data_IF_286805531371
#
_entry.id   IF_286805531371
#
_cell.length_a   1.000
_cell.length_b   1.000
_cell.length_c   1.000
_cell.angle_alpha   90.00
_cell.angle_beta   90.00
_cell.angle_gamma   90.00
#
_symmetry.space_group_name_H-M   'P 1'
#
loop_
_entity.id
_entity.type
_entity.pdbx_description
1 polymer ?
#
# COMPACT_ATOMS: atom_id res chain seq x y z
N UNK A 1 -5.21 -15.59 23.51
CA UNK A 1 -3.46 -14.80 22.79
C UNK A 1 -3.65 -14.23 21.51
N UNK A 2 -3.80 -13.62 20.62
CA UNK A 2 -3.51 -13.17 19.48
C UNK A 2 -1.79 -12.35 19.32
N UNK A 3 -1.08 -13.13 18.89
CA UNK A 3 0.13 -12.99 18.34
C UNK A 3 -0.01 -12.06 17.75
N UNK A 4 0.91 -10.52 17.79
CA UNK A 4 1.06 -9.52 17.45
C UNK A 4 1.94 -9.43 15.91
N UNK A 5 1.38 -9.81 15.25
CA UNK A 5 2.02 -9.81 13.76
C UNK A 5 3.34 -8.28 13.40
N UNK A 6 4.59 -9.05 13.51
CA UNK A 6 5.46 -8.25 13.09
C UNK A 6 5.62 -7.84 11.89
N UNK A 7 4.92 -7.16 11.50
CA UNK A 7 4.69 -7.12 9.78
C UNK A 7 3.69 -5.29 9.42
N UNK A 8 4.02 -5.39 8.76
CA UNK A 8 3.78 -3.56 7.64
C UNK A 8 2.28 -4.77 7.53
N UNK A 9 1.09 -3.50 7.64
CA UNK A 9 0.11 -4.11 6.59
C UNK A 9 0.24 -4.16 5.28
N UNK A 10 -0.76 -5.35 4.70
CA UNK A 10 -1.04 -5.68 3.37
C UNK A 10 -1.81 -4.53 3.05
N UNK A 11 -2.12 -3.74 2.35
CA UNK A 11 -3.34 -2.60 1.71
C UNK A 11 -4.08 -3.33 0.95
N UNK A 12 -3.13 -3.83 -0.10
CA UNK A 12 -3.77 -5.06 -0.90
C UNK A 12 -5.24 -5.60 -0.43
N UNK A 13 -5.16 -6.13 0.47
CA UNK A 13 -5.82 -7.31 1.54
C UNK A 13 -6.47 -6.18 2.36
N UNK A 14 -6.44 -5.13 2.93
CA UNK A 14 -7.19 -4.26 3.47
C UNK A 14 -8.40 -3.75 2.33
N UNK A 15 -7.68 -3.26 1.43
CA UNK A 15 -8.75 -2.36 0.29
C UNK A 15 -9.93 -3.02 -0.33
N UNK A 16 -9.23 -4.66 -0.42
CA UNK A 16 -10.24 -5.87 -0.50
C UNK A 16 -11.24 -5.62 -0.03
N UNK A 17 -10.96 -6.08 1.74
CA UNK A 17 -11.88 -6.10 2.52
C UNK A 17 -12.85 -5.06 2.71
N UNK A 18 -12.48 -3.81 2.56
CA UNK A 18 -13.34 -2.73 2.39
C UNK A 18 -14.14 -2.45 1.08
N UNK A 19 -13.49 -3.27 0.15
CA UNK A 19 -14.78 -2.49 -1.13
C UNK A 19 -15.51 -3.86 -0.97
N UNK A 20 -15.13 -5.15 -0.61
CA UNK A 20 -16.08 -6.29 -0.15
C UNK A 20 -17.44 -6.35 0.88
N UNK A 21 -16.83 -5.28 2.08
CA UNK A 21 -17.98 -4.64 3.14
C UNK A 21 -18.74 -4.00 2.13
N UNK A 22 -18.04 -3.03 1.60
CA UNK A 22 -19.19 -1.62 0.71
C UNK A 22 -19.93 -2.90 -0.75
N UNK A 23 -19.70 -3.28 -1.44
CA UNK A 23 -19.77 -4.26 -1.99
C UNK A 23 -20.34 -5.62 -2.50
N UNK A 24 -20.41 -6.04 -1.16
CA UNK A 24 -20.65 -7.67 -1.33
C UNK A 24 -20.74 -8.08 -2.23
N UNK A 25 -21.78 -7.99 -3.70
CA UNK A 25 -22.17 -8.42 -4.56
C UNK A 25 -20.94 -8.38 -5.62
N UNK A 26 -20.06 -7.80 -5.66
CA UNK A 26 -19.02 -7.28 -6.59
C UNK A 26 -18.07 -8.51 -5.93
N UNK A 27 -18.30 -8.99 -4.89
CA UNK A 27 -17.54 -10.44 -4.15
C UNK A 27 -17.64 -11.33 -5.04
N UNK A 28 -16.23 -11.75 -5.82
CA UNK A 28 -16.18 -13.45 -6.96
C UNK A 28 -15.50 -14.49 -6.74
N UNK A 29 -15.42 -15.69 -6.58
CA UNK A 29 -13.62 -16.40 -6.56
C UNK A 29 -13.32 -16.45 -7.97
N UNK A 30 -11.93 -16.70 -8.07
CA UNK A 30 -10.95 -16.38 -9.12
C UNK A 30 -9.83 -17.62 -8.38
N UNK A 31 -9.61 -18.48 -9.62
CA UNK A 31 -8.15 -19.39 -9.75
C UNK A 31 -7.31 -18.47 -8.76
N UNK A 32 -6.26 -19.13 -8.06
CA UNK A 32 -5.13 -18.29 -7.38
C UNK A 32 -3.81 -18.83 -8.26
N UNK A 33 -3.31 -17.74 -8.80
CA UNK A 33 -2.15 -17.63 -9.89
C UNK A 33 -0.96 -18.63 -9.32
N UNK A 34 -0.93 -18.70 -8.81
CA UNK A 34 0.07 -20.13 -7.69
C UNK A 34 -0.08 -21.36 -8.10
N UNK A 35 -1.33 -21.99 -8.19
CA UNK A 35 -1.87 -23.29 -8.72
C UNK A 35 -2.25 -23.60 -7.34
N UNK A 36 -3.71 -24.13 -7.12
CA UNK A 36 -4.04 -24.52 -5.64
C UNK A 36 -5.39 -24.15 -5.26
N UNK A 37 -6.51 -23.57 -5.85
CA UNK A 37 -7.66 -23.35 -5.00
C UNK A 37 -8.17 -22.01 -5.29
N UNK A 38 -9.21 -21.51 -4.68
CA UNK A 38 -10.37 -20.29 -5.29
C UNK A 38 -9.49 -19.14 -4.44
N UNK A 39 -9.40 -17.88 -4.65
CA UNK A 39 -9.38 -17.30 -3.79
C UNK A 39 -10.44 -15.84 -4.00
N UNK A 40 -11.27 -15.07 -2.93
CA UNK A 40 -12.28 -14.18 -3.08
C UNK A 40 -11.53 -13.04 -3.89
N UNK A 41 -12.06 -12.46 -4.86
CA UNK A 41 -11.74 -11.65 -5.90
C UNK A 41 -12.95 -10.56 -6.03
N UNK A 42 -12.28 -9.23 -6.70
CA UNK A 42 -13.60 -8.16 -6.92
C UNK A 42 -13.95 -8.41 -8.23
N UNK A 43 -15.58 -8.59 -8.65
CA UNK A 43 -15.59 -8.05 -9.94
C UNK A 43 -15.67 -6.72 -10.49
N UNK A 44 -14.21 -6.20 -10.83
CA UNK A 44 -15.23 -5.12 -11.45
C UNK A 44 -16.21 -4.62 -12.60
N UNK A 45 -16.54 -5.08 -13.34
CA UNK A 45 -17.96 -4.92 -14.50
C UNK A 45 -19.42 -5.24 -13.50
N UNK A 46 -19.22 -6.12 -12.51
CA UNK A 46 -20.16 -5.51 -11.30
C UNK A 46 -20.17 -4.30 -10.45
N UNK A 47 -18.66 -4.03 -10.29
CA UNK A 47 -18.88 -2.80 -9.41
C UNK A 47 -19.16 -1.61 -10.18
N UNK A 48 -18.46 -1.57 -11.61
CA UNK A 48 -18.88 -0.80 -12.28
C UNK A 48 -20.30 -0.95 -13.03
N UNK A 49 -21.15 -1.15 -13.39
CA UNK A 49 -22.72 -1.34 -13.43
C UNK A 49 -23.21 -0.62 -11.99
N UNK A 50 -22.49 -1.11 -10.87
CA UNK A 50 -23.42 -1.08 -9.48
C UNK A 50 -22.80 0.95 -9.42
N UNK A 51 -21.86 1.33 -9.82
CA UNK A 51 -22.02 2.71 -10.03
C UNK A 51 -22.12 3.69 -10.90
N UNK A 52 -23.24 3.03 -12.07
CA UNK A 52 -23.49 3.92 -12.98
C UNK A 52 -22.57 4.82 -13.64
N UNK A 53 -23.58 6.11 -13.62
CA UNK A 53 -22.71 7.29 -14.14
C UNK A 53 -21.45 7.60 -13.82
N UNK A 54 -21.46 7.20 -12.32
CA UNK A 54 -20.23 7.96 -11.57
C UNK A 54 -19.09 6.90 -11.78
N UNK A 55 -18.82 6.27 -12.93
CA UNK A 55 -17.62 5.38 -13.81
C UNK A 55 -17.23 6.34 -14.59
N UNK A 56 -15.92 6.74 -14.52
CA UNK A 56 -15.34 7.53 -16.10
C UNK A 56 -15.12 6.73 -16.53
N UNK A 57 -15.54 5.84 -18.12
CA UNK A 57 -15.16 5.27 -19.24
C UNK A 57 -14.08 5.94 -20.20
N UNK A 58 -13.34 5.25 -20.12
CA UNK A 58 -12.50 5.81 -21.76
C UNK A 58 -12.19 6.46 -22.55
N UNK A 59 -12.35 7.85 -22.13
CA UNK A 59 -11.71 8.64 -23.12
C UNK A 59 -10.15 8.74 -22.97
N UNK A 60 -9.57 9.26 -24.15
CA UNK A 60 -7.92 9.48 -23.70
C UNK A 60 -7.16 9.99 -22.65
N UNK A 61 -6.65 9.61 -21.35
CA UNK A 61 -6.15 10.41 -20.29
C UNK A 61 -4.64 10.17 -20.89
N UNK A 62 -3.56 11.54 -20.45
CA UNK A 62 -2.46 11.12 -20.75
C UNK A 62 -2.03 10.51 -19.24
N UNK A 63 -1.70 9.51 -19.34
CA UNK A 63 -0.90 8.08 -18.37
C UNK A 63 0.45 8.27 -18.70
N UNK A 64 1.05 8.54 -17.57
CA UNK A 64 2.80 8.53 -16.80
C UNK A 64 2.78 6.84 -16.89
N UNK A 65 3.20 5.91 -18.13
CA UNK A 65 3.80 4.87 -17.66
C UNK A 65 5.11 4.60 -18.26
N UNK A 66 5.68 3.49 -17.88
CA UNK A 66 6.95 2.55 -18.00
C UNK A 66 6.91 1.48 -17.68
N UNK A 67 8.15 0.92 -18.44
CA UNK A 67 8.51 -0.42 -17.85
C UNK A 67 8.62 -1.00 -16.62
N UNK A 68 7.77 -1.92 -15.81
CA UNK A 68 7.78 -2.06 -14.42
C UNK A 68 7.08 -1.39 -13.53
N UNK A 69 5.99 -0.29 -14.16
CA UNK A 69 5.01 0.32 -13.31
C UNK A 69 4.03 -0.46 -12.38
N UNK A 70 3.63 -1.62 -13.38
CA UNK A 70 2.71 -2.35 -12.60
C UNK A 70 3.34 -3.17 -11.41
N UNK A 71 4.89 -3.99 -11.95
CA UNK A 71 5.72 -4.72 -10.59
C UNK A 71 5.72 -3.42 -9.83
N UNK A 72 6.14 -2.26 -9.88
CA UNK A 72 6.47 -1.44 -8.34
C UNK A 72 5.20 -0.97 -7.73
N UNK A 73 4.35 -1.23 -8.25
CA UNK A 73 2.79 -0.84 -7.34
C UNK A 73 2.51 -2.08 -6.55
N UNK A 74 2.83 -3.06 -7.30
CA UNK A 74 2.48 -4.61 -6.47
C UNK A 74 3.69 -4.75 -5.42
N UNK A 75 5.18 -3.90 -5.98
CA UNK A 75 5.82 -4.36 -4.39
C UNK A 75 5.54 -3.12 -3.56
N UNK A 76 5.06 -2.08 -3.47
CA UNK A 76 4.64 -1.20 -3.00
C UNK A 76 3.56 -1.64 -2.04
N UNK A 77 3.00 -2.33 -2.40
CA UNK A 77 1.78 -3.34 -1.44
C UNK A 77 2.25 -4.39 -0.79
N UNK A 78 3.18 -4.64 -0.91
CA UNK A 78 4.11 -6.48 0.09
C UNK A 78 4.01 -5.84 1.39
N UNK A 79 3.69 -6.61 2.16
CA UNK A 79 4.25 -6.08 3.32
C UNK A 79 5.74 -6.58 3.86
N UNK A 80 6.29 -5.99 4.89
CA UNK A 80 7.54 -6.48 5.16
C UNK A 80 7.87 -6.79 6.84
N UNK A 81 8.77 -7.66 7.25
CA UNK A 81 9.34 -7.97 8.27
C UNK A 81 10.14 -7.16 9.02
N UNK A 82 10.50 -6.15 9.15
CA UNK A 82 12.02 -5.03 9.39
C UNK A 82 10.96 -3.98 10.27
N UNK A 83 11.74 -3.61 11.39
CA UNK A 83 11.78 -2.46 12.12
C UNK A 83 13.08 -1.53 12.01
N UNK A 84 12.47 0.24 12.47
CA UNK A 84 13.15 0.98 12.21
C UNK A 84 13.93 0.72 13.96
N UNK A 85 15.38 1.45 13.84
CA UNK A 85 16.17 0.89 15.34
C UNK A 85 17.34 2.27 15.21
N UNK A 86 16.51 2.44 16.86
CA UNK A 86 17.15 3.86 17.24
C UNK A 86 18.69 4.01 17.12
N UNK A 87 19.33 4.59 16.40
CA UNK A 87 20.83 5.30 16.52
C UNK A 87 21.02 6.23 17.81
N UNK A 88 21.56 5.93 19.15
CA UNK A 88 20.98 7.32 20.22
C UNK A 88 22.25 7.66 19.62
N UNK A 89 23.54 7.54 20.02
CA UNK A 89 24.63 7.52 20.06
C UNK A 89 25.09 8.52 18.46
N UNK A 90 24.51 8.30 17.39
CA UNK A 90 24.61 8.97 16.29
C UNK A 90 23.74 10.20 16.12
N UNK A 91 22.98 9.93 16.97
CA UNK A 91 21.61 11.12 17.25
C UNK A 91 22.23 12.67 18.34
N UNK A 92 21.72 13.51 17.17
CA UNK A 92 21.91 14.87 17.93
C UNK A 92 20.38 15.03 18.98
N UNK A 93 20.41 15.81 20.08
CA UNK A 93 19.17 15.72 20.93
C UNK A 93 18.00 14.96 21.52
N UNK A 94 18.71 13.59 20.87
CA UNK A 94 17.76 12.73 21.04
C UNK A 94 16.16 12.26 22.00
N UNK A 95 16.21 13.48 23.61
CA UNK A 95 15.05 13.74 23.92
C UNK A 95 14.60 14.49 23.65
N UNK A 96 14.79 15.18 22.50
CA UNK A 96 14.00 16.82 22.98
C UNK A 96 13.84 16.87 21.10
N UNK A 97 14.81 16.07 19.75
CA UNK A 97 14.33 16.39 18.80
C UNK A 97 12.86 15.57 18.30
N UNK A 98 12.34 16.40 17.10
CA UNK A 98 11.05 15.78 16.53
C UNK A 98 11.69 15.43 15.22
N UNK A 99 12.46 16.14 14.94
CA UNK A 99 12.89 15.36 13.65
C UNK A 99 13.71 14.27 13.59
N UNK A 100 13.44 13.33 12.44
CA UNK A 100 13.88 11.89 12.21
C UNK A 100 14.84 12.15 10.98
N UNK A 101 15.92 11.64 10.72
CA UNK A 101 16.72 11.03 9.91
C UNK A 101 16.49 9.18 9.67
N UNK A 102 16.27 9.16 8.38
CA UNK A 102 16.36 7.65 8.83
C UNK A 102 16.67 7.27 7.21
N UNK A 103 18.09 5.99 7.41
CA UNK A 103 18.86 5.49 6.97
C UNK A 103 18.39 4.32 6.54
N UNK A 104 18.42 4.16 5.12
CA UNK A 104 18.19 2.64 4.64
C UNK A 104 17.81 2.60 2.76
N UNK A 105 17.21 1.30 2.55
CA UNK A 105 16.01 1.28 1.42
C UNK A 105 14.91 2.18 1.51
N UNK A 106 14.91 3.15 0.92
CA UNK A 106 13.72 4.44 0.41
C UNK A 106 12.63 3.50 0.75
N UNK A 107 11.90 2.37 0.16
CA UNK A 107 10.45 2.04 -0.03
C UNK A 107 10.77 1.26 1.44
N UNK A 108 11.12 0.32 1.50
CA UNK A 108 11.19 -0.76 3.55
C UNK A 108 10.92 0.50 4.07
N UNK A 109 11.78 1.88 4.05
CA UNK A 109 11.83 3.13 4.82
C UNK A 109 9.92 3.97 5.08
N UNK A 110 10.04 3.93 3.75
CA UNK A 110 8.52 4.70 3.52
C UNK A 110 7.20 3.35 4.17
N UNK A 111 7.39 1.77 3.69
CA UNK A 111 6.23 1.12 4.46
C UNK A 111 6.18 1.27 5.67
N UNK A 112 7.87 1.36 6.93
CA UNK A 112 7.57 1.27 8.16
C UNK A 112 7.01 2.58 8.68
N UNK A 113 6.66 3.48 8.14
CA UNK A 113 6.74 4.48 7.86
C UNK A 113 4.59 4.89 7.82
N UNK A 114 3.90 4.28 7.23
CA UNK A 114 2.82 4.29 6.60
C UNK A 114 1.98 4.22 8.19
N UNK A 115 2.76 3.08 9.33
CA UNK A 115 1.87 3.05 10.54
C UNK A 115 1.36 4.57 11.20
N UNK A 116 2.47 5.50 11.16
CA UNK A 116 2.65 6.72 12.30
C UNK A 116 2.28 7.50 11.15
N UNK A 117 2.77 7.61 9.66
CA UNK A 117 2.55 8.98 9.03
C UNK A 117 1.26 8.65 8.22
N UNK A 118 0.85 8.39 7.87
CA UNK A 118 -0.28 7.97 6.90
C UNK A 118 -1.26 9.23 7.19
N UNK A 119 -1.34 10.14 5.92
CA UNK A 119 -2.41 10.93 5.81
C UNK A 119 -1.42 12.05 6.56
N UNK A 120 -0.23 12.05 7.00
CA UNK A 120 -0.29 13.31 7.82
C UNK A 120 0.93 13.76 7.38
N UNK A 121 1.51 13.64 6.22
CA UNK A 121 2.14 13.98 5.54
C UNK A 121 2.14 15.30 4.48
N UNK A 122 2.31 16.74 4.84
CA UNK A 122 2.02 17.69 4.17
C UNK A 122 2.61 18.33 2.91
N UNK A 123 4.07 17.49 3.18
CA UNK A 123 4.65 18.42 1.56
C UNK A 123 5.98 17.25 1.33
N UNK A 124 6.38 16.91 0.48
CA UNK A 124 7.42 15.67 0.06
C UNK A 124 7.87 16.66 -0.76
N UNK A 125 9.33 16.60 -0.60
CA UNK A 125 10.36 17.46 -1.29
C UNK A 125 11.31 16.02 -1.99
N UNK A 126 11.83 15.93 -2.85
CA UNK A 126 12.54 15.20 -3.57
C UNK A 126 13.92 15.79 -4.66
N UNK A 127 14.62 14.95 -4.69
CA UNK A 127 15.86 15.76 -5.83
C UNK A 127 16.20 14.19 -6.44
N UNK A 128 15.53 13.50 -7.56
CA UNK A 128 16.70 12.63 -8.13
C UNK A 128 17.49 13.22 -8.82
N UNK A 129 18.37 11.64 -8.23
CA UNK A 129 19.12 11.37 -9.47
C UNK A 129 19.27 11.72 -11.07
#
# INVERSE_FOLDING_TARGET
MDKMKMETPNLAQENFEKLAALFPNCVTERQKSSGGGLERAIDFEKLKQMLADHVREGEEAYEFTWVGKKAAIVEANRPIRKTLRPCVEESKDWDTTQNLYIEGDNLEALKLLQESYLGKVKMIYIDPP
#
